data_IF_787244218695
#
_entry.id   IF_787244218695
#
_cell.length_a   1.000
_cell.length_b   1.000
_cell.length_c   1.000
_cell.angle_alpha   90.00
_cell.angle_beta   90.00
_cell.angle_gamma   90.00
#
_symmetry.space_group_name_H-M   'P 1'
#
loop_
_entity.id
_entity.type
_entity.pdbx_description
1 polymer ?
#
# COMPACT_ATOMS: atom_id res chain seq x y z
N UNK A 1 48.17 -2.41 -38.33
CA UNK A 1 46.39 -2.66 -38.63
C UNK A 1 45.46 -2.79 -37.50
N UNK A 2 45.04 -1.34 -37.47
CA UNK A 2 44.21 -1.47 -36.13
C UNK A 2 43.06 -1.53 -36.40
N UNK A 3 42.75 -2.15 -35.26
CA UNK A 3 40.82 -2.81 -35.34
C UNK A 3 40.14 -1.84 -34.34
N UNK A 4 39.08 -1.41 -35.10
CA UNK A 4 38.46 0.16 -34.97
C UNK A 4 37.42 -0.55 -33.60
N UNK A 5 36.88 -0.72 -32.25
CA UNK A 5 35.40 -0.88 -31.72
C UNK A 5 34.46 -0.87 -32.40
N UNK A 6 33.44 -1.67 -32.76
CA UNK A 6 32.16 -1.55 -33.26
C UNK A 6 31.19 -1.12 -32.91
N UNK A 7 30.48 -1.23 -33.96
CA UNK A 7 29.10 0.46 -33.84
C UNK A 7 28.07 -0.45 -32.42
N UNK A 8 28.27 -0.82 -31.50
CA UNK A 8 27.33 -1.24 -30.70
C UNK A 8 26.97 -0.15 -29.03
N UNK A 9 28.34 0.61 -28.96
CA UNK A 9 27.80 1.82 -28.12
C UNK A 9 26.82 2.05 -28.52
N UNK A 10 26.27 2.08 -29.82
CA UNK A 10 25.15 3.77 -29.89
C UNK A 10 23.58 3.65 -29.53
N UNK A 11 23.16 2.29 -29.04
CA UNK A 11 21.88 1.65 -28.78
C UNK A 11 21.15 1.37 -27.23
N UNK A 12 22.23 2.23 -26.45
CA UNK A 12 21.63 1.53 -24.40
C UNK A 12 20.49 3.24 -24.27
N UNK A 13 20.82 3.97 -24.90
CA UNK A 13 20.33 5.50 -24.53
C UNK A 13 18.76 5.80 -24.73
N UNK A 14 18.00 5.23 -24.49
CA UNK A 14 16.37 5.16 -24.27
C UNK A 14 15.70 4.65 -22.95
N UNK A 15 16.45 4.18 -21.88
CA UNK A 15 15.78 3.19 -20.95
C UNK A 15 15.88 4.63 -19.34
N UNK A 16 14.59 5.19 -19.44
CA UNK A 16 14.89 5.93 -18.45
C UNK A 16 15.92 5.59 -17.17
N UNK A 17 16.21 6.26 -16.18
CA UNK A 17 16.89 5.78 -15.24
C UNK A 17 15.48 5.35 -14.15
N UNK A 18 15.76 4.17 -13.87
CA UNK A 18 14.64 3.80 -12.64
C UNK A 18 15.01 5.31 -11.53
N UNK A 19 14.00 5.37 -11.42
CA UNK A 19 13.67 6.58 -10.48
C UNK A 19 14.42 6.27 -9.14
N UNK A 20 15.37 7.01 -9.00
CA UNK A 20 15.84 6.58 -7.73
C UNK A 20 15.81 5.85 -6.26
N UNK A 21 15.82 4.32 -6.09
CA UNK A 21 15.30 3.49 -5.22
C UNK A 21 15.20 4.59 -3.88
N UNK A 22 14.23 5.34 -3.71
CA UNK A 22 13.99 5.53 -2.42
C UNK A 22 13.97 4.78 -1.45
N UNK A 23 14.66 5.37 -0.23
CA UNK A 23 15.41 4.95 1.04
C UNK A 23 13.89 4.40 1.26
N UNK A 24 13.88 2.80 1.88
CA UNK A 24 12.54 2.23 2.38
C UNK A 24 12.85 1.82 4.06
N UNK A 25 11.78 2.19 5.20
CA UNK A 25 11.88 1.60 6.31
C UNK A 25 10.73 0.83 6.24
N UNK A 26 11.56 -0.45 7.08
CA UNK A 26 10.88 -1.55 7.41
C UNK A 26 10.78 -1.99 8.56
N UNK A 27 9.33 -2.43 9.81
CA UNK A 27 9.46 -2.97 10.57
C UNK A 27 10.20 -4.32 11.29
N UNK A 28 11.59 -4.82 11.73
CA UNK A 28 11.92 -5.56 11.63
C UNK A 28 11.77 -6.79 12.95
N UNK A 29 10.40 -5.93 13.63
CA UNK A 29 9.80 -7.29 14.06
C UNK A 29 8.69 -8.02 13.68
N UNK A 30 8.30 -8.24 12.26
CA UNK A 30 7.38 -8.93 11.69
C UNK A 30 7.03 -8.55 10.67
N UNK A 31 7.13 -9.23 9.76
CA UNK A 31 6.77 -9.34 8.46
C UNK A 31 5.66 -8.92 7.70
N UNK A 32 4.36 -9.12 7.97
CA UNK A 32 3.39 -8.52 8.03
C UNK A 32 2.51 -8.08 9.74
N UNK A 33 2.26 -6.25 9.23
CA UNK A 33 1.62 -5.88 10.56
C UNK A 33 0.02 -5.57 9.92
N UNK A 34 -0.78 -5.05 11.20
CA UNK A 34 -1.79 -4.22 10.79
C UNK A 34 -2.15 -3.48 12.12
N UNK A 35 -3.43 -2.81 11.00
CA UNK A 35 -4.40 -1.33 11.97
C UNK A 35 -5.41 -1.79 13.19
N UNK A 36 -5.10 -2.21 14.12
CA UNK A 36 -6.31 -2.38 14.81
C UNK A 36 -7.80 -1.22 14.57
N UNK A 37 -8.93 -2.18 14.58
CA UNK A 37 -10.49 -1.03 14.36
C UNK A 37 -10.51 -0.01 15.40
N UNK A 38 -9.98 -0.08 16.58
CA UNK A 38 -9.71 1.29 17.15
C UNK A 38 -8.35 1.99 17.59
N UNK A 39 -7.36 1.28 16.42
CA UNK A 39 -6.27 2.63 16.11
C UNK A 39 -6.20 2.95 15.14
N UNK A 40 -7.34 2.57 14.15
CA UNK A 40 -7.34 3.51 12.66
C UNK A 40 -7.61 5.09 12.61
N UNK A 41 -7.50 6.08 13.28
CA UNK A 41 -7.82 6.91 13.41
C UNK A 41 -6.84 8.03 12.34
N UNK A 42 -7.52 8.35 11.59
CA UNK A 42 -6.96 8.70 10.54
C UNK A 42 -5.45 10.24 10.64
N UNK A 43 -5.46 10.75 12.20
CA UNK A 43 -4.24 11.65 12.35
C UNK A 43 -3.98 10.95 13.86
N UNK A 44 -4.16 9.77 14.09
CA UNK A 44 -3.41 9.04 14.68
C UNK A 44 -2.32 8.09 14.90
N UNK A 45 -1.28 8.04 15.93
CA UNK A 45 -0.15 7.17 15.76
C UNK A 45 0.40 6.22 15.05
N UNK A 46 -1.14 5.43 15.00
CA UNK A 46 -0.57 4.17 13.96
C UNK A 46 -0.79 4.11 12.33
N UNK A 47 -1.82 5.42 12.07
CA UNK A 47 -1.57 5.68 10.95
C UNK A 47 -0.17 6.76 10.22
N UNK A 48 0.09 6.98 10.98
CA UNK A 48 1.54 8.14 10.94
C UNK A 48 2.67 7.32 11.22
N UNK A 49 2.39 5.91 11.94
CA UNK A 49 3.77 4.48 11.70
C UNK A 49 3.51 3.96 10.76
N UNK A 50 2.48 3.76 10.27
CA UNK A 50 2.10 2.22 9.15
C UNK A 50 2.32 3.23 7.37
N UNK A 51 1.94 4.46 7.29
CA UNK A 51 2.82 5.06 6.36
C UNK A 51 3.64 5.14 6.22
N UNK A 52 4.77 5.21 7.30
CA UNK A 52 6.60 5.28 6.72
C UNK A 52 7.10 4.22 6.20
N UNK A 53 6.22 3.28 6.71
CA UNK A 53 6.93 1.61 6.88
C UNK A 53 6.65 0.66 5.87
N UNK A 54 7.54 0.19 4.86
CA UNK A 54 7.44 -0.92 3.81
C UNK A 54 7.00 -2.09 3.74
N UNK A 55 6.95 -3.00 4.91
CA UNK A 55 6.29 -3.69 4.91
C UNK A 55 4.60 -4.03 4.65
N UNK A 56 4.33 -4.97 4.17
CA UNK A 56 3.01 -5.50 3.78
C UNK A 56 1.91 -5.28 5.17
N UNK A 57 0.66 -4.80 5.34
CA UNK A 57 -0.34 -4.44 6.25
C UNK A 57 -1.23 -4.52 5.87
N UNK A 58 -1.88 -5.01 7.07
CA UNK A 58 -3.70 -5.10 7.56
C UNK A 58 -3.91 -3.42 8.20
N UNK A 59 -5.19 -3.83 7.21
CA UNK A 59 -6.66 -2.36 8.26
C UNK A 59 -7.63 -3.59 8.58
N UNK A 60 -8.14 -3.24 9.42
CA UNK A 60 -9.23 -3.80 10.45
C UNK A 60 -10.70 -3.18 10.08
N UNK A 61 -11.48 -3.84 9.07
CA UNK A 61 -12.74 -3.08 9.05
C UNK A 61 -13.98 -4.00 9.61
N UNK A 62 -13.78 -3.29 10.50
CA UNK A 62 -15.32 -3.53 11.94
C UNK A 62 -16.22 -2.64 11.44
N UNK A 63 -17.66 -3.18 11.58
CA UNK A 63 -18.69 -2.60 11.39
C UNK A 63 -19.10 -1.05 11.86
N UNK A 64 -18.08 -0.43 12.58
CA UNK A 64 -17.93 0.89 13.28
C UNK A 64 -17.10 1.53 11.96
N UNK A 65 -16.80 1.07 10.74
CA UNK A 65 -16.21 1.94 9.83
C UNK A 65 -17.04 2.30 8.78
N UNK A 66 -16.83 3.92 8.97
CA UNK A 66 -17.52 4.39 7.76
C UNK A 66 -17.11 4.03 6.24
N UNK A 67 -17.78 4.22 4.95
CA UNK A 67 -17.25 4.08 3.73
C UNK A 67 -16.10 5.65 3.44
N UNK A 68 -17.06 6.55 3.94
CA UNK A 68 -16.15 7.67 3.95
C UNK A 68 -15.02 8.18 4.89
N UNK A 69 -14.46 7.11 5.98
CA UNK A 69 -12.60 7.40 6.35
C UNK A 69 -12.31 6.28 5.86
N UNK A 70 -12.97 5.07 5.16
CA UNK A 70 -11.67 3.78 4.67
C UNK A 70 -11.38 4.34 3.41
N UNK A 71 -11.58 5.02 2.26
CA UNK A 71 -10.91 5.59 0.99
C UNK A 71 -9.74 6.57 1.50
N UNK A 72 -9.81 7.56 2.37
CA UNK A 72 -9.06 8.17 2.83
C UNK A 72 -7.89 7.84 3.83
N UNK A 73 -8.23 6.84 4.58
CA UNK A 73 -6.96 5.98 5.05
C UNK A 73 -6.21 5.11 4.00
N UNK A 74 -6.83 4.19 3.16
CA UNK A 74 -6.20 4.15 2.57
C UNK A 74 -5.01 4.27 1.53
N UNK A 75 -5.71 5.90 1.04
CA UNK A 75 -4.63 6.54 0.45
C UNK A 75 -3.61 7.18 1.25
N UNK A 76 -3.79 7.51 2.55
CA UNK A 76 -2.92 7.85 3.26
C UNK A 76 -1.80 6.72 3.76
N UNK A 77 -2.16 5.50 3.83
CA UNK A 77 -1.54 4.12 3.68
C UNK A 77 -0.91 4.17 2.30
N UNK A 78 -1.39 4.20 1.41
CA UNK A 78 -0.62 3.53 0.12
C UNK A 78 -0.87 4.69 -1.31
N UNK A 79 -0.35 5.72 -1.44
CA UNK A 79 -0.42 6.92 -2.26
C UNK A 79 -0.17 6.39 -3.26
N UNK A 80 0.93 5.15 -3.81
CA UNK A 80 1.14 5.17 -5.12
C UNK A 80 0.67 3.50 -4.96
N UNK A 81 -0.29 3.02 -5.55
CA UNK A 81 -1.01 1.76 -6.04
C UNK A 81 -0.42 0.73 -6.59
N UNK A 82 0.37 1.26 -7.62
CA UNK A 82 0.99 1.12 -8.92
C UNK A 82 2.31 0.63 -8.92
N UNK A 83 2.82 1.39 -7.85
CA UNK A 83 3.99 0.87 -7.69
C UNK A 83 4.40 -0.16 -6.86
N UNK A 84 3.45 -0.38 -5.66
CA UNK A 84 3.19 -1.22 -4.94
C UNK A 84 2.00 -2.28 -4.66
N UNK A 85 1.98 -2.97 -5.94
CA UNK A 85 0.67 -3.88 -5.77
C UNK A 85 0.49 -4.63 -4.41
N UNK A 86 -0.74 -4.84 -3.76
CA UNK A 86 -0.64 -6.08 -2.64
C UNK A 86 -0.13 -4.93 -1.19
N UNK A 87 0.17 -3.77 -1.17
CA UNK A 87 0.56 -3.28 0.63
C UNK A 87 -0.65 -3.52 1.34
N UNK A 88 -1.97 -3.29 1.13
CA UNK A 88 -2.39 -3.26 1.87
C UNK A 88 -3.02 -4.37 1.93
N UNK A 89 -3.92 -4.99 2.51
CA UNK A 89 -5.23 -5.87 3.03
C UNK A 89 -6.19 -5.52 3.88
N UNK A 90 -7.14 -5.64 3.44
CA UNK A 90 -8.61 -5.35 4.17
C UNK A 90 -8.67 -6.26 4.90
N UNK A 91 -8.84 -6.13 6.10
CA UNK A 91 -9.28 -7.25 6.82
C UNK A 91 -10.81 -7.30 7.35
N UNK A 92 -11.71 -7.43 6.85
CA UNK A 92 -13.17 -7.41 7.05
C UNK A 92 -13.61 -8.05 8.36
N UNK A 93 -13.75 -7.71 9.08
CA UNK A 93 -14.65 -8.52 10.61
C UNK A 93 -16.04 -7.93 10.96
N UNK A 94 -17.05 -8.00 10.53
CA UNK A 94 -18.43 -7.52 10.50
C UNK A 94 -19.29 -8.18 10.93
N UNK A 95 -18.99 -9.12 11.19
CA UNK A 95 -20.30 -10.48 12.01
C UNK A 95 -21.02 -10.68 10.78
N UNK A 96 -21.54 -11.94 11.33
CA UNK A 96 -21.90 -13.14 10.47
C UNK A 96 -23.40 -12.40 9.78
N UNK A 97 -24.36 -11.99 10.69
CA UNK A 97 -25.43 -11.16 10.37
C UNK A 97 -25.34 -10.03 9.64
N UNK A 98 -24.23 -9.08 9.27
CA UNK A 98 -23.96 -7.79 9.22
C UNK A 98 -23.55 -7.54 8.08
N UNK A 99 -22.68 -9.02 7.02
CA UNK A 99 -21.77 -9.31 6.29
C UNK A 99 -22.13 -9.36 4.85
N UNK A 100 -23.20 -9.35 4.76
CA UNK A 100 -24.05 -9.59 3.71
C UNK A 100 -24.42 -8.07 3.21
N UNK A 101 -24.93 -7.20 4.00
CA UNK A 101 -25.54 -5.66 4.33
C UNK A 101 -23.89 -4.88 4.07
N UNK A 102 -23.03 -5.10 4.45
CA UNK A 102 -22.28 -4.10 4.90
C UNK A 102 -20.56 -3.83 4.18
N UNK A 103 -20.42 -5.60 3.57
CA UNK A 103 -19.47 -5.42 2.80
C UNK A 103 -19.26 -5.18 0.85
N UNK A 104 -20.53 -5.33 0.55
CA UNK A 104 -20.49 -4.92 -0.59
C UNK A 104 -20.33 -3.54 -0.92
N UNK A 105 -20.63 -2.59 -0.21
CA UNK A 105 -20.31 -0.73 -0.17
C UNK A 105 -18.89 -0.87 0.12
N UNK A 106 -18.33 -1.63 0.76
CA UNK A 106 -17.18 -1.34 1.02
C UNK A 106 -16.07 -1.74 -0.28
N UNK A 107 -16.63 -2.36 -0.76
CA UNK A 107 -16.39 -3.07 -1.59
C UNK A 107 -16.32 -2.30 -3.39
N UNK A 108 -16.62 -1.81 -3.68
CA UNK A 108 -17.60 -0.42 -4.42
C UNK A 108 -16.88 1.02 -4.20
N UNK A 109 -16.78 1.06 -2.97
CA UNK A 109 -16.12 1.95 -2.98
C UNK A 109 -14.23 2.12 -2.69
N UNK A 110 -13.46 0.71 -3.08
CA UNK A 110 -12.16 0.80 -2.88
C UNK A 110 -12.16 0.37 -4.39
N UNK A 111 -12.71 -0.58 -5.44
CA UNK A 111 -12.44 -0.43 -6.72
C UNK A 111 -12.16 0.57 -7.53
#
# INVERSE_FOLDING_TARGET
>A
RTSSPGAADAAAAAAGEPSSSSRRWYNLGAHFLWIGDRTRALDGAHIEYFRGIANPIGVKVGPSMKRAELVPLIRMLWPSPEEQPGKIVLITRLGAGRVRELLPPFIRAVQ
#
